data_IF_575050068408
#
_entry.id   IF_575050068408
#
_cell.length_a   1.000
_cell.length_b   1.000
_cell.length_c   1.000
_cell.angle_alpha   90.00
_cell.angle_beta   90.00
_cell.angle_gamma   90.00
#
_symmetry.space_group_name_H-M   'P 1'
#
loop_
_entity.id
_entity.type
_entity.pdbx_description
1 polymer ?
#
# COMPACT_ATOMS: atom_id res chain seq x y z
N UNK A 1 22.47 6.92 11.18
CA UNK A 1 22.42 7.64 9.52
C UNK A 1 22.83 6.91 8.79
N UNK A 2 22.20 5.61 7.99
CA UNK A 2 22.86 5.21 7.24
C UNK A 2 22.98 6.37 5.97
N UNK A 3 24.50 5.85 6.13
CA UNK A 3 24.83 6.74 5.03
C UNK A 3 24.64 7.07 2.92
N UNK A 4 24.57 7.80 2.55
CA UNK A 4 23.60 7.98 0.83
C UNK A 4 24.36 6.96 0.30
N UNK A 5 23.30 6.06 -0.37
CA UNK A 5 23.85 5.48 -1.64
C UNK A 5 24.33 5.79 -2.77
N UNK A 6 25.71 5.17 -2.69
CA UNK A 6 26.43 5.66 -4.32
C UNK A 6 26.36 5.36 -5.14
N UNK A 7 26.54 5.53 -6.94
CA UNK A 7 26.51 5.17 -7.71
C UNK A 7 27.82 3.55 -7.48
N UNK A 8 29.21 3.89 -6.74
CA UNK A 8 29.94 2.76 -6.32
C UNK A 8 29.23 1.48 -5.83
N UNK A 9 28.40 2.09 -4.73
CA UNK A 9 27.74 0.42 -4.08
C UNK A 9 26.66 -0.17 -4.85
N UNK A 10 25.83 0.59 -5.88
CA UNK A 10 25.49 -0.13 -6.92
C UNK A 10 26.52 -0.83 -7.33
N UNK A 11 27.26 -0.49 -8.04
CA UNK A 11 28.59 -0.59 -8.63
C UNK A 11 29.05 -1.63 -8.51
N UNK A 12 29.34 -2.17 -7.11
CA UNK A 12 29.84 -3.10 -6.59
C UNK A 12 28.84 -4.21 -6.33
N UNK A 13 27.92 -4.04 -5.49
CA UNK A 13 26.51 -4.98 -6.12
C UNK A 13 26.49 -5.68 -6.86
N UNK A 14 26.45 -4.92 -8.03
CA UNK A 14 26.46 -6.07 -9.48
C UNK A 14 27.34 -5.83 -10.25
N UNK A 15 28.43 -5.80 -9.96
CA UNK A 15 29.81 -6.25 -10.32
C UNK A 15 30.21 -5.72 -12.02
N UNK A 16 29.38 -4.07 -12.14
CA UNK A 16 29.94 -3.73 -13.04
C UNK A 16 30.62 -2.17 -12.62
N UNK A 17 31.13 -1.76 -13.39
CA UNK A 17 31.70 -0.26 -13.75
C UNK A 17 31.17 1.14 -13.09
N UNK A 18 31.05 2.26 -12.37
CA UNK A 18 30.70 2.79 -12.10
C UNK A 18 29.99 3.83 -12.50
N UNK A 19 30.60 3.95 -13.84
CA UNK A 19 30.24 4.39 -15.75
C UNK A 19 29.07 3.79 -16.32
N UNK A 20 29.06 2.24 -15.96
CA UNK A 20 27.74 1.29 -16.53
C UNK A 20 26.84 1.60 -15.67
N UNK A 21 26.55 1.72 -14.31
CA UNK A 21 25.68 2.20 -13.77
C UNK A 21 25.33 3.47 -14.10
N UNK A 22 25.58 4.48 -13.97
CA UNK A 22 25.72 5.80 -14.48
C UNK A 22 24.72 5.57 -15.57
N UNK A 23 25.40 5.10 -16.72
CA UNK A 23 25.18 5.48 -18.42
C UNK A 23 23.24 4.37 -18.18
N UNK A 24 23.17 3.64 -17.55
CA UNK A 24 21.87 2.88 -17.52
C UNK A 24 20.55 3.17 -16.42
N UNK A 25 21.18 3.50 -15.72
CA UNK A 25 20.60 4.90 -15.01
C UNK A 25 20.04 5.91 -15.54
N UNK A 26 20.20 6.45 -16.72
CA UNK A 26 20.27 8.19 -17.04
C UNK A 26 19.52 7.34 -18.75
N UNK A 27 19.23 6.27 -18.94
CA UNK A 27 18.59 5.65 -20.11
C UNK A 27 19.48 6.16 -21.26
N UNK A 28 20.67 5.18 -21.10
CA UNK A 28 21.94 5.74 -22.36
C UNK A 28 21.25 4.34 -23.45
N UNK A 29 20.89 4.91 -24.35
CA UNK A 29 20.17 3.66 -25.39
C UNK A 29 21.84 3.43 -26.29
N UNK A 30 22.53 4.03 -26.05
CA UNK A 30 23.82 3.41 -26.99
C UNK A 30 24.64 2.81 -26.16
N UNK A 31 24.33 2.08 -25.00
CA UNK A 31 25.13 1.53 -23.95
C UNK A 31 24.59 0.07 -24.57
N UNK A 32 26.01 -0.54 -25.13
CA UNK A 32 25.80 -2.21 -25.33
C UNK A 32 26.17 -3.18 -23.94
N UNK A 33 25.07 -3.26 -23.20
CA UNK A 33 24.83 -4.35 -22.01
C UNK A 33 23.70 -5.01 -21.71
N UNK A 34 23.99 -6.19 -21.17
CA UNK A 34 22.76 -7.23 -21.71
C UNK A 34 21.61 -6.84 -20.79
N UNK A 35 20.40 -7.09 -21.02
CA UNK A 35 19.18 -7.05 -20.99
C UNK A 35 19.18 -7.17 -19.11
N UNK A 36 19.51 -8.83 -18.89
CA UNK A 36 19.94 -9.26 -17.33
C UNK A 36 20.49 -8.36 -16.67
N UNK A 37 22.09 -7.64 -16.93
CA UNK A 37 22.71 -7.00 -16.18
C UNK A 37 22.22 -5.23 -16.64
N UNK A 38 21.40 -5.26 -17.32
CA UNK A 38 20.77 -3.70 -17.24
C UNK A 38 19.45 -3.53 -15.87
N UNK A 39 18.82 -4.93 -15.84
CA UNK A 39 18.09 -4.98 -14.73
C UNK A 39 18.31 -5.11 -13.63
N UNK A 40 19.39 -6.22 -13.20
CA UNK A 40 19.97 -5.77 -12.24
C UNK A 40 20.44 -4.90 -11.69
N UNK A 41 21.02 -3.82 -12.21
CA UNK A 41 21.09 -2.35 -12.21
C UNK A 41 20.10 -1.35 -11.42
N UNK A 42 18.82 -1.92 -12.26
CA UNK A 42 17.68 -0.86 -12.02
C UNK A 42 17.25 -1.39 -10.97
N UNK A 43 16.78 -2.55 -10.53
CA UNK A 43 16.45 -3.08 -9.55
C UNK A 43 17.26 -2.91 -8.14
N UNK A 44 18.82 -2.85 -8.13
CA UNK A 44 19.57 -2.62 -6.75
C UNK A 44 19.42 -1.47 -6.86
N UNK A 45 19.80 -0.38 -7.99
CA UNK A 45 19.43 1.38 -7.71
C UNK A 45 18.07 1.62 -6.65
N UNK A 46 16.64 0.40 -6.94
CA UNK A 46 15.72 0.46 -6.29
C UNK A 46 15.54 0.54 -5.23
N UNK A 47 16.24 -1.01 -4.81
CA UNK A 47 16.56 -1.72 -3.74
C UNK A 47 17.34 -0.28 -2.59
N UNK A 48 18.17 -0.01 -3.01
CA UNK A 48 18.90 1.29 -1.97
C UNK A 48 18.58 2.42 -2.07
N UNK A 49 17.33 2.26 -3.15
CA UNK A 49 16.20 4.20 -3.30
C UNK A 49 17.80 4.92 -3.76
N UNK A 50 18.17 4.76 -5.19
CA UNK A 50 19.33 5.45 -5.21
C UNK A 50 18.62 6.55 -5.84
N UNK A 51 18.85 8.15 -6.26
CA UNK A 51 18.72 8.71 -7.03
C UNK A 51 19.85 9.62 -7.76
N UNK A 52 19.84 9.57 -9.29
CA UNK A 52 20.50 10.09 -10.28
C UNK A 52 20.92 11.30 -9.74
N UNK A 53 22.07 11.54 -9.92
CA UNK A 53 22.59 13.29 -9.90
C UNK A 53 21.79 14.20 -11.01
N UNK A 54 21.54 13.52 -11.83
CA UNK A 54 20.19 14.13 -12.94
C UNK A 54 18.95 14.32 -12.10
N UNK A 55 18.17 13.26 -11.28
CA UNK A 55 16.80 13.14 -10.68
C UNK A 55 17.40 14.40 -9.81
N UNK A 56 18.30 14.05 -8.80
CA UNK A 56 18.29 15.83 -7.53
C UNK A 56 18.51 16.87 -8.74
N UNK A 57 19.32 17.06 -9.86
CA UNK A 57 19.28 18.10 -10.39
C UNK A 57 18.32 18.46 -10.84
N UNK A 58 17.08 17.54 -11.74
CA UNK A 58 15.92 17.87 -12.13
C UNK A 58 14.90 18.43 -11.13
N UNK A 59 14.90 17.40 -9.83
CA UNK A 59 13.89 18.33 -8.95
C UNK A 59 14.53 19.89 -8.37
N UNK A 60 15.68 20.33 -8.31
CA UNK A 60 16.50 21.36 -7.96
C UNK A 60 15.68 22.59 -8.96
N UNK A 61 16.20 22.12 -10.46
CA UNK A 61 15.68 22.67 -11.66
C UNK A 61 14.02 23.06 -11.69
N UNK A 62 13.51 22.04 -11.15
CA UNK A 62 11.86 22.05 -11.51
C UNK A 62 11.43 22.73 -10.54
N UNK A 63 11.69 23.31 -9.11
CA UNK A 63 11.27 24.53 -8.29
C UNK A 63 10.73 23.30 -7.19
N UNK A 64 10.96 22.00 -7.09
CA UNK A 64 10.64 21.54 -5.84
C UNK A 64 11.43 21.02 -4.48
N UNK A 65 11.64 21.81 -3.91
CA UNK A 65 12.42 22.03 -3.12
C UNK A 65 11.89 21.45 -1.68
N UNK A 66 10.65 21.98 -1.30
CA UNK A 66 9.48 21.56 -0.06
C UNK A 66 8.43 20.84 -0.13
N UNK A 67 7.70 19.69 0.20
CA UNK A 67 6.88 19.07 0.13
C UNK A 67 6.25 19.24 1.35
N UNK A 68 4.92 19.54 1.24
CA UNK A 68 3.95 19.51 2.42
C UNK A 68 3.54 18.31 2.55
N UNK A 69 3.13 17.24 3.41
CA UNK A 69 2.58 15.89 3.79
C UNK A 69 1.59 16.09 4.46
N UNK A 70 0.46 15.72 3.79
CA UNK A 70 -1.01 15.88 4.64
C UNK A 70 -1.12 14.45 4.82
N UNK A 71 -1.43 14.45 6.24
CA UNK A 71 -1.86 13.02 6.81
C UNK A 71 -3.23 12.96 7.09
N UNK A 72 -4.47 11.86 6.86
CA UNK A 72 -5.85 11.93 7.52
C UNK A 72 -5.59 11.19 8.45
N UNK A 73 -4.51 10.43 9.06
CA UNK A 73 -4.81 10.35 10.20
C UNK A 73 -4.10 11.03 11.59
N UNK A 74 -4.23 11.00 12.71
CA UNK A 74 -3.82 11.70 13.78
C UNK A 74 -2.41 11.10 14.17
N UNK A 75 -1.19 11.94 14.38
CA UNK A 75 0.15 10.90 14.81
C UNK A 75 -0.07 9.49 15.77
N UNK A 76 -1.18 9.74 16.44
CA UNK A 76 -1.21 8.59 17.50
C UNK A 76 -1.63 7.37 16.40
N UNK A 77 -2.35 7.24 15.90
CA UNK A 77 -3.04 6.02 15.00
C UNK A 77 -2.09 6.13 14.05
N UNK A 78 -1.56 6.89 13.33
CA UNK A 78 -0.45 6.07 12.00
C UNK A 78 0.63 5.65 12.80
N UNK A 79 0.31 5.87 14.01
CA UNK A 79 2.08 4.94 14.91
C UNK A 79 1.67 3.51 15.11
N UNK A 80 0.45 3.56 14.99
CA UNK A 80 -0.28 2.04 15.29
C UNK A 80 -0.68 1.34 13.78
N UNK A 81 -0.51 1.45 12.94
CA UNK A 81 -1.14 1.30 11.25
C UNK A 81 0.33 1.38 10.42
N UNK A 82 1.22 -0.11 10.57
CA UNK A 82 2.16 -0.04 9.90
C UNK A 82 2.36 0.15 8.43
N UNK A 83 0.76 -0.10 7.48
CA UNK A 83 0.46 0.15 6.62
C UNK A 83 1.06 1.74 6.29
N UNK A 84 0.64 2.62 6.81
CA UNK A 84 0.61 4.10 6.87
C UNK A 84 2.04 4.44 6.91
N UNK A 85 2.62 3.95 7.73
CA UNK A 85 4.10 4.58 8.32
C UNK A 85 5.17 3.81 7.10
N UNK A 86 4.93 3.13 6.71
CA UNK A 86 5.45 2.31 5.13
C UNK A 86 5.27 3.15 4.42
N UNK A 87 4.40 3.78 3.78
CA UNK A 87 3.74 4.72 2.73
C UNK A 87 4.68 5.96 2.67
N UNK A 88 4.29 6.40 4.20
CA UNK A 88 4.95 8.10 4.54
C UNK A 88 6.75 7.56 4.24
N UNK A 89 6.96 6.43 4.70
CA UNK A 89 8.70 6.32 4.65
C UNK A 89 9.01 5.91 3.69
N UNK A 90 7.55 5.44 2.47
CA UNK A 90 8.59 5.72 1.22
C UNK A 90 8.68 6.66 0.59
N UNK A 91 7.80 7.66 0.33
CA UNK A 91 7.67 9.45 0.56
C UNK A 91 9.03 10.00 1.23
N UNK A 92 9.22 9.57 2.70
CA UNK A 92 10.16 10.57 3.32
C UNK A 92 11.19 10.03 2.36
N UNK A 93 11.86 8.60 2.21
CA UNK A 93 13.01 8.13 1.60
C UNK A 93 13.62 8.51 0.56
N UNK A 94 12.14 8.50 -0.61
CA UNK A 94 12.28 9.41 -2.01
C UNK A 94 12.67 11.17 -1.94
N UNK A 95 12.33 11.69 -0.74
CA UNK A 95 12.38 13.35 -0.38
C UNK A 95 14.13 13.30 0.08
N UNK A 96 14.45 12.82 0.55
CA UNK A 96 15.86 12.92 0.86
C UNK A 96 16.42 12.65 -0.18
N UNK A 97 16.62 11.69 -0.89
CA UNK A 97 17.42 11.02 -1.85
C UNK A 97 17.59 12.49 -3.10
N UNK A 98 16.11 12.53 -2.84
CA UNK A 98 16.31 13.93 -4.32
C UNK A 98 16.22 15.54 -3.10
N UNK A 99 16.92 15.55 -1.70
CA UNK A 99 16.94 16.67 -1.02
C UNK A 99 16.18 17.82 -0.81
N UNK A 100 14.57 16.74 -1.10
CA UNK A 100 13.28 17.38 -0.87
C UNK A 100 13.42 17.59 0.36
N UNK A 101 12.62 18.99 1.38
CA UNK A 101 12.18 19.12 3.02
C UNK A 101 10.87 18.77 2.51
N UNK A 102 10.34 17.94 3.84
CA UNK A 102 9.50 17.48 4.20
C UNK A 102 8.91 18.44 5.35
N UNK A 103 7.59 18.91 5.48
CA UNK A 103 6.86 19.23 6.28
C UNK A 103 5.54 18.55 6.52
N UNK A 104 5.51 17.94 7.53
CA UNK A 104 4.10 16.80 8.19
C UNK A 104 2.72 17.73 8.64
N UNK A 105 1.58 17.53 7.95
CA UNK A 105 0.44 18.21 8.17
C UNK A 105 -0.54 17.03 8.51
N UNK A 106 -0.85 17.06 10.07
CA UNK A 106 -1.47 15.46 10.38
C UNK A 106 -2.91 16.50 10.48
N UNK A 107 -3.94 15.75 9.92
CA UNK A 107 -5.11 15.80 9.95
C UNK A 107 -5.56 15.94 11.55
N UNK A 108 -6.39 16.85 12.01
CA UNK A 108 -6.63 16.79 13.22
C UNK A 108 -8.32 17.82 13.62
N UNK A 109 -8.63 17.82 14.05
CA UNK A 109 -10.62 18.14 14.00
C UNK A 109 -10.61 19.86 13.12
N UNK A 110 -9.16 20.18 13.31
CA UNK A 110 -9.44 21.61 12.31
C UNK A 110 -8.35 21.24 11.35
N UNK A 111 -9.20 21.85 10.03
CA UNK A 111 -8.24 22.34 8.46
C UNK A 111 -7.12 22.81 8.99
N UNK A 112 -5.70 22.14 8.34
CA UNK A 112 -4.46 22.35 8.03
C UNK A 112 -4.53 23.69 7.77
N UNK A 113 -3.33 24.53 8.44
CA UNK A 113 -2.93 25.62 7.88
C UNK A 113 -2.66 26.04 6.51
N UNK A 114 -3.55 26.74 5.72
CA UNK A 114 -3.49 26.77 4.82
C UNK A 114 -2.19 27.47 4.24
N UNK A 115 -1.24 28.36 5.18
CA UNK A 115 -0.11 28.83 4.65
C UNK A 115 0.89 27.84 4.44
N UNK A 116 0.92 26.29 5.06
CA UNK A 116 1.96 25.60 5.17
C UNK A 116 1.68 24.89 3.92
N UNK A 117 0.58 24.84 3.28
CA UNK A 117 0.58 23.73 1.58
C UNK A 117 1.04 25.14 0.90
N UNK A 118 0.84 26.68 1.03
CA UNK A 118 1.15 27.64 -0.30
C UNK A 118 2.35 27.52 0.20
N UNK A 119 3.29 27.55 1.15
CA UNK A 119 4.41 28.01 1.11
C UNK A 119 5.37 26.51 0.77
N UNK A 120 4.57 25.41 0.36
CA UNK A 120 4.84 24.17 -0.17
C UNK A 120 5.17 24.52 -1.30
N UNK A 121 5.95 23.89 -2.19
CA UNK A 121 6.31 23.58 -3.58
C UNK A 121 5.30 22.70 -4.17
N UNK A 122 4.50 21.42 -3.38
CA UNK A 122 3.97 20.67 -3.64
C UNK A 122 3.67 19.88 -2.67
N UNK A 123 2.38 19.17 -2.97
CA UNK A 123 1.54 18.69 -1.62
C UNK A 123 1.30 17.07 -2.34
N UNK A 124 1.84 15.95 -1.22
CA UNK A 124 1.48 14.59 -1.34
C UNK A 124 0.41 14.56 0.11
N UNK A 125 -1.03 14.07 -0.46
CA UNK A 125 -1.75 13.71 0.49
C UNK A 125 -2.10 12.32 0.82
N UNK A 126 -1.93 11.86 1.87
CA UNK A 126 -1.68 10.32 1.95
C UNK A 126 -3.34 9.81 2.58
N UNK A 127 -4.35 8.46 1.98
CA UNK A 127 -5.12 8.06 2.44
C UNK A 127 -6.62 8.56 2.54
N UNK A 128 -7.70 8.57 2.67
CA UNK A 128 -9.09 8.72 2.19
C UNK A 128 -9.25 9.89 3.25
N UNK A 129 -9.19 11.27 2.09
CA UNK A 129 -10.66 12.61 2.49
C UNK A 129 -11.84 12.69 1.59
N UNK A 130 -12.78 13.15 2.63
CA UNK A 130 -14.12 13.40 2.18
C UNK A 130 -13.78 14.58 0.80
N UNK A 131 -15.02 14.92 0.34
CA UNK A 131 -15.31 15.30 -1.42
C UNK A 131 -14.83 16.87 -1.09
N UNK A 132 -15.40 17.53 0.32
CA UNK A 132 -15.36 19.01 0.52
C UNK A 132 -13.79 18.98 1.01
N UNK A 133 -13.18 18.32 1.60
CA UNK A 133 -11.79 18.55 2.33
C UNK A 133 -10.51 18.09 1.24
N UNK A 134 -11.38 17.24 0.48
CA UNK A 134 -9.99 17.39 -1.22
C UNK A 134 -10.36 17.96 -2.03
N UNK A 135 -11.25 19.18 -2.06
CA UNK A 135 -11.73 20.20 -3.06
C UNK A 135 -10.77 21.29 -2.43
N UNK A 136 -10.91 21.67 -1.17
CA UNK A 136 -10.59 22.70 -0.11
C UNK A 136 -8.34 22.36 -0.38
N UNK A 137 -7.94 21.24 -0.01
CA UNK A 137 -6.71 20.78 -0.13
C UNK A 137 -6.18 21.33 -2.01
N UNK A 138 -7.24 20.73 -2.71
CA UNK A 138 -6.87 21.20 -3.97
C UNK A 138 -6.41 22.38 -4.40
N UNK A 139 -7.56 23.31 -4.16
CA UNK A 139 -7.35 24.43 -4.12
C UNK A 139 -6.65 25.65 -3.32
N UNK A 140 -5.72 25.06 -1.81
CA UNK A 140 -4.85 25.98 -1.34
C UNK A 140 -3.00 25.10 -2.09
N UNK A 141 -3.40 24.11 -2.66
CA UNK A 141 -1.88 23.52 -3.11
C UNK A 141 -1.75 24.20 -4.25
N UNK A 142 -0.16 24.04 -4.72
CA UNK A 142 0.37 25.00 -5.82
C UNK A 142 0.26 23.38 -7.10
N UNK A 143 1.11 22.28 -6.40
CA UNK A 143 0.73 21.07 -7.09
C UNK A 143 0.07 19.84 -5.82
N UNK A 144 -0.64 19.08 -6.56
CA UNK A 144 -1.39 18.19 -5.52
C UNK A 144 -1.12 16.55 -5.60
N UNK A 145 -0.80 15.88 -5.61
CA UNK A 145 -1.24 14.31 -5.45
C UNK A 145 -1.27 13.36 -4.19
N UNK A 146 -2.48 12.48 -4.70
CA UNK A 146 -2.85 11.83 -3.41
C UNK A 146 -2.23 10.66 -3.83
N UNK A 147 -1.89 10.13 -2.44
CA UNK A 147 -1.46 8.38 -2.20
C UNK A 147 -2.13 7.77 -1.38
N UNK A 148 -2.68 6.21 -2.00
CA UNK A 148 -3.48 5.78 -1.37
C UNK A 148 -5.15 5.91 -1.43
N UNK A 149 -5.19 6.95 -2.26
CA UNK A 149 -6.74 7.22 -2.68
C UNK A 149 -6.74 7.96 -4.05
N UNK A 150 -7.81 7.97 -4.53
CA UNK A 150 -8.11 7.97 -5.99
C UNK A 150 -9.27 9.06 -5.95
N UNK A 151 -8.96 10.69 -6.11
CA UNK A 151 -10.26 11.32 -5.45
C UNK A 151 -11.12 11.29 -6.70
N UNK A 152 -12.58 11.58 -6.68
CA UNK A 152 -13.43 11.94 -7.63
C UNK A 152 -13.24 12.21 -8.98
N UNK A 153 -12.33 13.68 -9.02
CA UNK A 153 -11.75 14.51 -9.93
C UNK A 153 -10.52 14.07 -10.53
N UNK A 154 -10.58 14.21 -11.68
CA UNK A 154 -10.22 13.45 -12.66
C UNK A 154 -9.35 13.91 -13.04
N UNK A 155 -9.30 15.41 -12.94
CA UNK A 155 -7.69 16.29 -12.87
C UNK A 155 -6.70 16.11 -11.92
N UNK A 156 -6.63 15.34 -10.98
CA UNK A 156 -5.75 15.21 -10.47
C UNK A 156 -5.30 14.12 -10.15
N UNK A 157 -3.87 14.28 -9.89
CA UNK A 157 -2.99 12.82 -9.44
C UNK A 157 -2.98 12.09 -8.73
N UNK A 158 -3.47 10.56 -9.08
CA UNK A 158 -3.20 9.37 -7.66
C UNK A 158 -2.22 8.72 -7.94
N UNK A 159 -1.04 7.79 -6.47
CA UNK A 159 -1.39 6.66 -7.19
C UNK A 159 -2.07 5.73 -5.90
N UNK A 160 -2.33 4.34 -6.07
CA UNK A 160 -2.98 3.62 -5.11
C UNK A 160 -2.85 2.22 -5.42
N UNK A 161 -3.37 1.45 -5.19
CA UNK A 161 -3.65 -0.30 -5.47
C UNK A 161 -4.72 -0.42 -5.97
N UNK A 162 -4.58 -1.28 -7.10
CA UNK A 162 -6.18 -2.02 -7.26
C UNK A 162 -6.66 -2.78 -6.19
N UNK A 163 -7.67 -2.66 -5.44
CA UNK A 163 -8.06 -3.11 -3.84
C UNK A 163 -9.26 -4.03 -4.49
N UNK A 164 -10.17 -3.49 -5.71
CA UNK A 164 -11.10 -4.20 -6.40
C UNK A 164 -10.40 -5.63 -7.04
N UNK A 165 -9.35 -5.76 -7.77
CA UNK A 165 -8.75 -6.87 -8.41
C UNK A 165 -8.28 -7.13 -7.47
N UNK A 166 -7.90 -6.70 -6.13
CA UNK A 166 -6.77 -7.56 -5.48
C UNK A 166 -8.08 -8.45 -4.67
N UNK A 167 -9.10 -7.94 -4.33
CA UNK A 167 -9.94 -8.70 -3.47
C UNK A 167 -10.87 -9.89 -4.45
N UNK A 168 -11.12 -9.56 -5.55
CA UNK A 168 -11.65 -10.28 -6.46
C UNK A 168 -10.76 -11.82 -6.98
N UNK A 169 -9.24 -11.51 -7.24
CA UNK A 169 -8.27 -11.74 -7.28
C UNK A 169 -7.83 -12.92 -5.75
N UNK A 170 -7.82 -12.61 -4.44
CA UNK A 170 -8.00 -13.56 -3.43
C UNK A 170 -9.45 -14.09 -3.47
N UNK A 171 -10.39 -13.92 -3.51
CA UNK A 171 -11.65 -14.98 -3.44
C UNK A 171 -11.49 -15.67 -4.46
N UNK A 172 -10.91 -15.73 -5.62
CA UNK A 172 -10.72 -16.27 -7.01
C UNK A 172 -10.10 -17.77 -6.40
N UNK A 173 -9.34 -17.16 -5.89
CA UNK A 173 -7.81 -18.18 -5.11
C UNK A 173 -8.74 -18.78 -4.16
N UNK A 174 -8.83 -18.29 -3.21
CA UNK A 174 -9.55 -18.97 -2.28
C UNK A 174 -10.65 -20.31 -2.39
N UNK A 175 -11.09 -19.49 -3.92
CA UNK A 175 -12.53 -20.35 -4.01
C UNK A 175 -11.87 -21.67 -4.48
N UNK A 176 -10.63 -21.61 -5.90
CA UNK A 176 -9.74 -22.97 -6.20
C UNK A 176 -9.45 -23.88 -4.47
N UNK A 177 -9.06 -23.04 -3.37
CA UNK A 177 -8.74 -23.98 -2.37
C UNK A 177 -10.04 -24.24 -1.70
N UNK A 178 -11.05 -24.33 -2.55
CA UNK A 178 -12.03 -25.30 -1.44
C UNK A 178 -12.84 -24.20 -0.84
N UNK A 179 -12.83 -23.09 -0.03
CA UNK A 179 -13.39 -22.26 0.48
C UNK A 179 -15.02 -21.48 -0.31
N UNK A 180 -15.54 -21.54 0.37
CA UNK A 180 -17.59 -20.95 -0.43
C UNK A 180 -18.50 -20.48 0.93
N UNK A 181 -17.96 -20.68 2.25
CA UNK A 181 -18.76 -19.83 3.10
C UNK A 181 -17.91 -18.51 3.93
N UNK A 182 -17.48 -17.51 2.91
CA UNK A 182 -16.54 -16.99 3.36
C UNK A 182 -16.73 -15.37 3.83
N UNK A 183 -16.69 -15.14 5.13
CA UNK A 183 -16.97 -14.10 5.45
C UNK A 183 -16.14 -12.88 4.87
N UNK A 184 -16.58 -11.46 5.80
CA UNK A 184 -15.65 -10.34 5.58
C UNK A 184 -15.88 -9.38 6.92
N UNK A 185 -14.83 -9.13 7.53
CA UNK A 185 -14.76 -7.69 8.55
C UNK A 185 -14.03 -7.11 8.61
N UNK A 186 -14.49 -5.48 8.51
CA UNK A 186 -13.80 -4.30 8.22
C UNK A 186 -14.70 -3.14 7.80
N UNK A 187 -13.89 -2.30 7.34
CA UNK A 187 -14.92 -1.40 6.49
C UNK A 187 -15.02 -1.17 5.31
N UNK A 188 -16.38 -0.46 5.25
CA UNK A 188 -16.80 -0.76 3.71
C UNK A 188 -16.13 0.33 2.78
N UNK A 189 -15.37 0.11 1.92
CA UNK A 189 -14.08 0.13 0.99
C UNK A 189 -14.24 -0.84 -0.22
N UNK A 190 -13.40 -0.13 -1.40
CA UNK A 190 -13.60 -0.93 -2.46
C UNK A 190 -13.51 -2.07 -2.75
N UNK A 191 -12.52 -2.97 -1.37
CA UNK A 191 -12.52 -4.33 -0.98
C UNK A 191 -13.93 -4.41 -0.60
N UNK A 192 -14.74 -4.42 0.55
CA UNK A 192 -15.36 -4.26 0.54
C UNK A 192 -16.73 -4.82 -0.37
N UNK A 193 -16.90 -3.72 -1.66
CA UNK A 193 -17.82 -3.74 -2.11
C UNK A 193 -17.30 -5.03 -3.19
N UNK A 194 -16.14 -4.89 -3.70
CA UNK A 194 -15.82 -6.14 -4.55
C UNK A 194 -16.58 -7.50 -3.74
N UNK A 195 -16.27 -7.51 -2.61
CA UNK A 195 -16.34 -9.23 -2.19
C UNK A 195 -17.82 -9.29 -1.88
N UNK A 196 -18.44 -8.37 -2.06
CA UNK A 196 -20.45 -8.45 -1.82
C UNK A 196 -20.84 -9.07 -3.19
N UNK A 197 -19.82 -8.25 -4.28
CA UNK A 197 -20.20 -8.02 -5.79
C UNK A 197 -19.88 -9.32 -6.01
N UNK A 198 -18.77 -9.92 -6.03
CA UNK A 198 -18.12 -11.26 -6.35
C UNK A 198 -19.28 -12.80 -5.68
N UNK A 199 -18.63 -12.01 -4.38
CA UNK A 199 -19.79 -13.53 -3.62
C UNK A 199 -20.80 -13.70 -4.03
N UNK A 200 -21.89 -12.24 -3.91
CA UNK A 200 -23.40 -12.24 -4.68
C UNK A 200 -23.54 -12.90 -6.38
N UNK A 201 -22.46 -12.88 -6.94
CA UNK A 201 -22.85 -13.55 -8.41
C UNK A 201 -22.21 -14.89 -8.41
N UNK A 202 -21.53 -15.06 -7.14
CA UNK A 202 -21.20 -16.45 -7.11
C UNK A 202 -22.02 -17.41 -6.70
N UNK A 203 -23.62 -16.72 -6.04
CA UNK A 203 -24.87 -17.05 -5.51
C UNK A 203 -24.14 -17.72 -3.43
N UNK A 204 -23.06 -17.00 -3.25
CA UNK A 204 -22.77 -17.38 -1.88
C UNK A 204 -22.56 -16.05 -0.92
N UNK A 205 -23.07 -15.38 -1.61
CA UNK A 205 -22.86 -14.08 -0.42
C UNK A 205 -24.24 -13.73 1.13
N UNK A 206 -24.04 -14.13 2.25
CA UNK A 206 -24.89 -14.20 3.37
C UNK A 206 -24.38 -12.98 3.87
N UNK A 207 -25.25 -11.93 4.13
CA UNK A 207 -25.59 -10.82 4.96
C UNK A 207 -25.00 -10.87 6.20
N UNK A 208 -25.11 -12.05 6.89
CA UNK A 208 -24.89 -11.94 8.33
C UNK A 208 -23.14 -12.63 8.10
N UNK A 209 -22.44 -12.60 7.13
CA UNK A 209 -21.36 -13.05 6.93
C UNK A 209 -20.60 -11.94 6.57
N UNK A 210 -21.07 -10.58 6.91
CA UNK A 210 -21.06 -9.43 6.56
C UNK A 210 -20.50 -8.31 7.58
N UNK A 211 -19.62 -8.15 7.69
CA UNK A 211 -19.64 -7.09 9.49
C UNK A 211 -18.72 -5.22 9.09
N UNK A 212 -19.09 -4.73 9.27
CA UNK A 212 -18.66 -3.33 9.21
C UNK A 212 -18.18 -2.70 10.94
N UNK A 213 -16.88 -2.33 10.69
CA UNK A 213 -16.35 -1.91 11.98
C UNK A 213 -15.03 -1.36 12.13
N UNK A 214 -14.39 -0.94 12.71
CA UNK A 214 -13.30 -0.69 13.35
C UNK A 214 -11.60 -1.19 12.52
N UNK A 215 -10.77 -0.75 12.07
CA UNK A 215 -9.84 -1.23 11.05
C UNK A 215 -8.53 -1.71 12.50
N UNK A 216 -8.95 -2.02 13.79
CA UNK A 216 -7.96 -2.55 15.08
C UNK A 216 -8.18 -3.96 15.32
N UNK A 217 -7.32 -4.15 15.80
CA UNK A 217 -7.07 -6.06 16.57
C UNK A 217 -8.31 -6.15 17.32
N UNK A 218 -8.90 -5.18 18.51
CA UNK A 218 -9.84 -4.99 18.82
C UNK A 218 -11.12 -5.08 17.70
N UNK A 219 -11.29 -4.29 17.11
CA UNK A 219 -12.51 -4.48 16.21
C UNK A 219 -12.53 -5.72 15.70
N UNK A 220 -11.47 -6.69 15.07
CA UNK A 220 -11.17 -7.67 14.59
C UNK A 220 -11.62 -8.58 15.46
N UNK A 221 -11.30 -8.88 16.93
CA UNK A 221 -11.46 -10.08 17.69
C UNK A 221 -12.91 -9.56 17.78
N UNK A 222 -13.89 -8.50 18.38
CA UNK A 222 -14.80 -8.12 18.57
C UNK A 222 -16.19 -8.58 17.30
N UNK A 223 -15.47 -8.25 16.28
CA UNK A 223 -16.78 -8.56 14.90
C UNK A 223 -16.10 -10.29 14.56
N UNK A 224 -15.10 -10.72 14.93
CA UNK A 224 -14.97 -12.21 14.41
C UNK A 224 -15.90 -13.21 15.46
N UNK A 225 -16.44 -12.74 16.81
CA UNK A 225 -17.08 -13.07 18.15
C UNK A 225 -18.40 -12.95 17.29
N UNK A 226 -18.73 -12.07 16.71
CA UNK A 226 -20.10 -11.50 16.15
C UNK A 226 -20.76 -12.63 15.43
N UNK A 227 -19.96 -12.61 14.02
CA UNK A 227 -19.84 -14.17 13.31
C UNK A 227 -20.08 -15.10 13.67
N UNK A 228 -19.16 -15.61 14.67
CA UNK A 228 -19.07 -17.00 15.21
C UNK A 228 -20.74 -16.93 15.98
N UNK A 229 -21.13 -16.01 16.65
CA UNK A 229 -22.52 -15.91 17.42
C UNK A 229 -23.61 -16.20 16.39
N UNK A 230 -23.31 -15.72 15.09
CA UNK A 230 -24.33 -16.38 14.41
C UNK A 230 -24.87 -17.76 13.91
N UNK A 231 -24.24 -18.43 14.43
CA UNK A 231 -24.09 -20.50 14.22
C UNK A 231 -23.87 -20.66 12.87
N UNK A 232 -23.45 -20.29 12.02
CA UNK A 232 -23.70 -20.50 10.36
C UNK A 232 -22.11 -20.75 10.45
N UNK A 233 -22.65 -21.94 9.14
CA UNK A 233 -21.42 -22.43 8.30
C UNK A 233 -20.40 -21.48 7.89
N UNK A 234 -19.20 -21.14 8.05
CA UNK A 234 -17.90 -20.38 7.96
C UNK A 234 -17.13 -21.34 7.58
N UNK A 235 -15.68 -20.88 6.54
CA UNK A 235 -15.00 -21.60 6.12
C UNK A 235 -13.87 -20.95 5.89
N UNK A 236 -14.26 -19.40 5.87
CA UNK A 236 -12.71 -18.84 6.02
C UNK A 236 -13.37 -16.95 6.35
N UNK A 237 -12.49 -16.44 6.96
CA UNK A 237 -12.91 -14.91 7.46
C UNK A 237 -11.57 -14.27 6.63
N UNK A 238 -12.20 -13.53 5.92
CA UNK A 238 -11.26 -12.87 4.98
C UNK A 238 -11.07 -10.83 5.83
N UNK A 239 -10.30 -10.55 6.39
CA UNK A 239 -10.26 -8.90 7.08
C UNK A 239 -9.65 -8.05 6.56
N UNK A 240 -10.22 -6.89 6.68
CA UNK A 240 -9.62 -5.68 6.10
C UNK A 240 -8.43 -5.69 5.85
N UNK A 241 -7.28 -5.42 7.04
CA UNK A 241 -5.88 -5.52 7.30
C UNK A 241 -5.30 -6.60 8.43
N UNK A 242 -4.27 -6.87 8.17
CA UNK A 242 -3.63 -8.00 8.94
C UNK A 242 -3.96 -7.51 10.69
N UNK A 243 -3.86 -6.32 11.13
CA UNK A 243 -3.69 -6.05 12.93
C UNK A 243 -5.38 -6.27 12.65
N UNK A 244 -6.55 -6.23 12.17
CA UNK A 244 -7.77 -6.89 12.39
C UNK A 244 -7.14 -8.73 12.41
N UNK A 245 -7.17 -9.07 11.68
CA UNK A 245 -6.39 -10.74 11.52
C UNK A 245 -5.89 -10.91 12.92
N UNK A 246 -4.62 -10.37 13.49
CA UNK A 246 -4.24 -10.19 15.01
C UNK A 246 -5.89 -10.82 15.84
N UNK A 247 -6.54 -10.06 15.93
CA UNK A 247 -7.79 -9.82 17.11
C UNK A 247 -8.69 -10.89 16.54
N UNK A 248 -8.92 -11.19 14.92
CA UNK A 248 -9.50 -12.52 14.49
C UNK A 248 -9.01 -13.94 14.88
N UNK A 249 -7.27 -14.05 14.95
CA UNK A 249 -6.63 -15.52 15.45
C UNK A 249 -7.39 -15.36 17.17
N UNK A 250 -7.42 -14.19 17.86
CA UNK A 250 -6.99 -14.47 19.19
C UNK A 250 -8.91 -14.86 19.54
N UNK A 251 -10.29 -14.29 18.91
CA UNK A 251 -11.25 -14.67 18.70
C UNK A 251 -11.19 -16.25 18.67
N UNK A 252 -10.28 -16.51 17.33
CA UNK A 252 -10.68 -18.04 16.78
C UNK A 252 -10.13 -18.65 17.98
N UNK A 253 -9.25 -18.94 18.54
CA UNK A 253 -8.22 -19.72 19.42
C UNK A 253 -9.20 -19.75 20.93
N UNK A 254 -9.66 -18.92 21.13
CA UNK A 254 -10.82 -18.49 22.46
C UNK A 254 -11.73 -19.62 22.21
N UNK A 255 -12.04 -19.45 20.79
CA UNK A 255 -13.58 -20.32 20.60
C UNK A 255 -12.85 -21.83 20.15
N UNK A 256 -11.45 -22.36 20.55
CA UNK A 256 -11.05 -23.53 19.88
C UNK A 256 -11.16 -24.27 19.16
N UNK A 257 -11.48 -23.27 18.02
CA UNK A 257 -11.12 -23.25 17.03
C UNK A 257 -9.54 -23.21 15.74
N UNK A 258 -9.40 -24.31 14.88
CA UNK A 258 -7.99 -24.28 14.30
C UNK A 258 -8.08 -23.36 13.03
N UNK A 259 -6.82 -22.66 12.82
CA UNK A 259 -7.12 -22.13 11.50
C UNK A 259 -5.39 -22.84 10.70
N UNK A 260 -5.75 -23.42 9.88
CA UNK A 260 -6.84 -22.99 8.88
C UNK A 260 -7.69 -24.56 8.79
N UNK A 261 -7.69 -25.04 10.07
CA UNK A 261 -8.15 -26.91 9.56
C UNK A 261 -9.65 -26.42 9.70
N UNK A 262 -10.45 -25.37 11.14
CA UNK A 262 -11.89 -25.07 10.87
C UNK A 262 -12.22 -24.25 10.13
N UNK A 263 -11.52 -22.61 10.16
CA UNK A 263 -11.56 -21.56 9.33
C UNK A 263 -10.34 -21.14 9.05
N UNK A 264 -10.09 -20.68 7.68
CA UNK A 264 -9.39 -20.12 7.18
C UNK A 264 -9.06 -18.61 7.44
N UNK A 265 -7.89 -17.75 7.63
CA UNK A 265 -8.00 -16.54 7.82
C UNK A 265 -7.15 -15.51 6.29
N UNK A 266 -7.69 -14.77 5.97
CA UNK A 266 -6.81 -13.80 4.74
C UNK A 266 -6.74 -12.48 5.28
N UNK A 267 -6.05 -11.75 4.62
CA UNK A 267 -6.10 -10.32 5.12
C UNK A 267 -5.62 -9.86 4.16
N UNK A 268 -5.02 -8.40 4.20
CA UNK A 268 -4.70 -7.23 3.12
C UNK A 268 -3.37 -6.34 4.38
N UNK A 269 -2.52 -6.00 3.65
CA UNK A 269 -1.57 -5.09 3.83
C UNK A 269 0.32 -5.51 3.98
N UNK A 270 0.45 -7.74 4.34
CA UNK A 270 1.84 -7.89 4.63
C UNK A 270 2.47 -7.66 5.81
N UNK A 271 2.02 -6.82 6.80
CA UNK A 271 2.57 -6.41 7.44
C UNK A 271 3.73 -6.89 8.16
N UNK A 272 4.77 -6.92 9.28
CA UNK A 272 5.64 -7.44 9.78
C UNK A 272 5.31 -8.32 10.35
N UNK A 273 4.14 -8.67 11.38
CA UNK A 273 3.74 -9.61 12.23
C UNK A 273 2.87 -10.47 11.63
N UNK A 274 2.41 -10.52 10.05
CA UNK A 274 1.76 -11.71 9.45
C UNK A 274 2.42 -13.13 9.34
N UNK A 275 3.60 -13.08 9.01
CA UNK A 275 4.71 -13.87 8.80
C UNK A 275 5.10 -14.33 10.35
N UNK A 276 4.47 -14.11 11.59
CA UNK A 276 5.15 -14.42 12.93
C UNK A 276 3.53 -14.46 13.76
N UNK A 277 2.45 -14.75 12.88
CA UNK A 277 1.42 -15.74 13.29
C UNK A 277 1.31 -16.56 13.49
N UNK A 278 0.83 -17.42 14.33
CA UNK A 278 0.99 -19.16 14.51
C UNK A 278 -0.83 -19.27 14.29
N UNK A 279 -1.20 -20.05 13.20
CA UNK A 279 -0.08 -20.42 11.31
C UNK A 279 -0.08 -18.84 11.18
N UNK A 280 1.48 -18.80 10.20
CA UNK A 280 1.25 -17.25 9.45
C UNK A 280 0.65 -16.75 8.44
N UNK A 281 0.07 -15.74 8.69
CA UNK A 281 -0.98 -15.24 8.08
C UNK A 281 -1.28 -15.37 6.56
N UNK A 282 -1.90 -15.74 5.75
CA UNK A 282 -2.13 -15.29 4.13
C UNK A 282 -2.80 -14.20 4.03
N UNK A 283 -1.96 -12.91 3.35
CA UNK A 283 -2.04 -11.45 3.05
C UNK A 283 -2.16 -11.25 1.23
N UNK A 284 -2.30 -10.19 0.77
CA UNK A 284 -2.78 -9.49 0.06
C UNK A 284 -1.21 -8.36 0.37
N UNK A 285 -0.25 -8.41 -0.32
CA UNK A 285 0.78 -7.63 -0.37
C UNK A 285 0.30 -6.24 -0.89
N UNK A 286 0.47 -5.37 -0.26
CA UNK A 286 -0.40 -3.73 -1.03
C UNK A 286 1.35 -3.44 -1.08
N UNK A 287 1.78 -2.34 -1.81
CA UNK A 287 3.49 -1.97 -2.41
C UNK A 287 3.28 -0.56 -1.57
N UNK A 288 2.98 -0.21 -0.21
CA UNK A 288 3.07 0.85 0.65
C UNK A 288 4.15 1.89 -0.21
N UNK A 289 5.29 1.49 0.16
CA UNK A 289 6.61 1.91 -0.02
C UNK A 289 6.54 2.58 -1.32
N UNK A 290 6.40 1.77 -2.26
CA UNK A 290 6.17 2.09 -3.94
C UNK A 290 5.53 3.00 -3.71
N UNK A 291 4.31 2.91 -3.58
CA UNK A 291 3.06 3.93 -3.35
C UNK A 291 3.39 5.34 -3.76
N UNK A 292 4.20 5.34 -1.91
CA UNK A 292 4.94 6.72 -1.25
C UNK A 292 5.95 7.45 -2.79
N UNK A 293 6.85 6.39 -3.07
CA UNK A 293 8.51 6.86 -3.98
C UNK A 293 7.58 7.11 -5.39
N UNK A 294 6.13 6.59 -5.35
CA UNK A 294 5.63 6.57 -6.84
C UNK A 294 5.06 8.15 -7.20
N UNK A 295 4.30 8.71 -5.77
CA UNK A 295 3.96 9.69 -5.45
C UNK A 295 4.54 11.04 -5.60
N UNK A 296 6.03 10.75 -5.14
CA UNK A 296 6.87 11.41 -5.44
C UNK A 296 6.87 11.88 -6.60
N UNK A 297 7.78 11.06 -7.69
CA UNK A 297 7.52 11.07 -8.72
C UNK A 297 6.53 11.58 -9.65
N UNK A 298 5.36 11.37 -9.45
CA UNK A 298 3.85 11.94 -10.37
C UNK A 298 3.97 13.04 -9.79
N UNK A 299 4.45 13.57 -8.62
CA UNK A 299 4.46 15.09 -8.17
C UNK A 299 6.04 16.06 -8.51
N UNK A 300 6.70 15.56 -8.88
CA UNK A 300 8.00 15.96 -9.76
C UNK A 300 7.73 16.48 -11.12
N UNK A 301 6.76 15.05 -11.76
CA UNK A 301 6.35 15.29 -12.90
C UNK A 301 5.41 16.58 -13.52
N UNK A 302 4.67 16.92 -12.36
CA UNK A 302 3.64 18.16 -12.25
C UNK A 302 4.14 19.22 -12.21
N UNK A 303 5.22 19.67 -11.15
CA UNK A 303 6.14 20.68 -10.79
C UNK A 303 6.76 20.79 -12.19
N UNK A 304 7.48 19.76 -12.97
CA UNK A 304 8.15 19.90 -14.32
C UNK A 304 7.33 20.47 -15.34
N UNK A 305 5.98 20.73 -15.24
CA UNK A 305 5.20 20.91 -16.41
C UNK A 305 4.18 20.00 -17.03
N UNK A 306 3.55 19.06 -16.52
CA UNK A 306 3.24 17.89 -16.87
C UNK A 306 1.51 18.27 -16.86
N UNK A 307 0.80 18.30 -17.42
CA UNK A 307 -0.38 19.28 -17.60
C UNK A 307 -1.35 18.37 -17.51
N UNK A 308 -1.29 17.01 -17.99
CA UNK A 308 -2.24 15.94 -18.12
C UNK A 308 -2.25 15.37 -16.68
N UNK A 309 -3.63 14.96 -16.11
CA UNK A 309 -3.13 14.16 -14.86
C UNK A 309 -3.20 12.92 -14.92
N UNK A 310 -2.64 11.98 -14.32
CA UNK A 310 -2.45 10.30 -13.85
C UNK A 310 -3.06 9.77 -12.96
N UNK A 311 -3.49 9.09 -12.93
CA UNK A 311 -3.85 7.62 -12.14
C UNK A 311 -3.49 6.93 -12.11
N UNK A 312 -2.10 6.22 -11.10
CA UNK A 312 -1.41 5.39 -11.21
C UNK A 312 -2.16 4.23 -9.99
N UNK A 313 -2.03 2.89 -10.71
CA UNK A 313 -2.26 1.64 -9.61
C UNK A 313 -1.34 1.00 -10.08
N UNK A 314 -0.84 0.23 -8.43
CA UNK A 314 0.15 -0.61 -8.57
C UNK A 314 -0.26 -1.89 -8.47
N UNK A 315 0.61 -2.96 -8.64
CA UNK A 315 0.14 -4.25 -8.24
C UNK A 315 0.22 -4.92 -7.40
N UNK A 316 -0.67 -5.51 -6.96
CA UNK A 316 -0.91 -6.22 -5.47
C UNK A 316 -0.63 -7.68 -5.94
N UNK A 317 -0.18 -8.40 -4.77
CA UNK A 317 0.19 -9.88 -4.54
C UNK A 317 -0.07 -10.82 -3.61
N UNK A 318 -0.57 -11.73 -3.66
CA UNK A 318 -1.55 -13.01 -2.40
C UNK A 318 -0.21 -12.99 -1.94
N UNK A 319 0.10 -13.13 -0.76
CA UNK A 319 1.24 -13.62 -0.05
C UNK A 319 0.97 -15.32 0.75
N UNK A 320 0.89 -16.33 -0.18
CA UNK A 320 0.57 -17.11 0.81
C UNK A 320 1.38 -18.08 1.82
N UNK A 321 0.38 -18.14 2.91
CA UNK A 321 0.74 -18.77 4.08
C UNK A 321 0.05 -20.08 4.76
N UNK A 322 0.55 -20.26 5.94
CA UNK A 322 -0.30 -21.42 6.25
C UNK A 322 -1.53 -21.16 7.00
N UNK A 323 -2.45 -20.27 7.07
CA UNK A 323 -3.51 -19.67 7.34
C UNK A 323 -4.59 -19.83 6.66
N UNK A 324 -4.31 -20.21 5.83
CA UNK A 324 -5.00 -20.81 4.48
C UNK A 324 -4.88 -22.34 3.82
N UNK A 325 -5.68 -22.92 3.24
CA UNK A 325 -5.47 -24.17 3.23
C UNK A 325 -4.34 -24.30 1.69
N UNK A 326 -3.55 -25.02 1.65
CA UNK A 326 -2.79 -25.15 0.53
C UNK A 326 -3.54 -25.98 -1.10
N UNK A 327 -3.05 -25.79 -2.09
CA UNK A 327 -3.55 -26.44 -3.01
C UNK A 327 -3.22 -27.77 -2.92
N UNK A 328 -3.65 -28.95 -3.66
CA UNK A 328 -3.35 -30.44 -3.23
C UNK A 328 -2.44 -30.50 -4.02
N UNK A 329 -1.69 -29.59 -5.50
CA UNK A 329 -0.49 -29.69 -5.71
C UNK A 329 0.76 -29.10 -5.25
N UNK A 330 0.17 -28.23 -4.13
CA UNK A 330 1.28 -27.66 -3.15
C UNK A 330 1.40 -28.71 -1.98
N UNK A 331 0.69 -29.12 -1.74
CA UNK A 331 1.08 -30.20 -0.51
C UNK A 331 2.23 -31.66 -1.13
N UNK A 332 2.40 -31.88 -2.68
CA UNK A 332 3.00 -32.75 -2.89
C UNK A 332 4.44 -32.42 -3.23
N UNK A 333 4.89 -30.96 -2.82
CA UNK A 333 6.33 -30.56 -2.77
C UNK A 333 6.95 -30.47 -1.23
#
# INVERSE_FOLDING_TARGET
MRAMVTIKEIAATVGVSSATVSRVLNYDSTLSISNRKRQAIIETAEALNYATPRNRNRAIQQGLNKLALVHFLAPERELVDPYYVALRLGIERRCAALKIETVKVYHTDARPDAKLLQDASGTIVIGRHDEDETEWLAHHSRQIVFADHVPHDDQIDSVSADLRAAMEKLLSALAQRGYRRMAYIGWSDRRAQAFVQWMTAAGWFDDRLFRNGDNTEEGGYRLTREILAERRPVDAIITFNDSMAIGTYRALHEAGLSIPGDIGVASFNDISVAQFLNPPLTTVHLPAEEIGETAVELLLERVGGRDLAKQISLASRIVWRASTRALADEQAR
#
